data_IF_985164303873
#
_entry.id   IF_985164303873
#
_cell.length_a   1.000
_cell.length_b   1.000
_cell.length_c   1.000
_cell.angle_alpha   90.00
_cell.angle_beta   90.00
_cell.angle_gamma   90.00
#
_symmetry.space_group_name_H-M   'P 1'
#
loop_
_entity.id
_entity.type
_entity.pdbx_description
1 polymer ?
#
# COMPACT_ATOMS: atom_id res chain seq x y z
N UNK A 1 -13.92 10.83 -16.55
CA UNK A 1 -14.06 11.01 -15.45
C UNK A 1 -12.15 10.20 -15.10
N UNK A 2 -11.82 10.66 -13.75
CA UNK A 2 -10.18 10.68 -13.98
C UNK A 2 -10.41 9.95 -11.70
N UNK A 3 -9.63 8.84 -11.73
CA UNK A 3 -9.45 8.62 -10.70
C UNK A 3 -7.87 8.94 -10.18
N UNK A 4 -7.91 9.38 -9.04
CA UNK A 4 -6.73 10.13 -8.07
C UNK A 4 -5.52 9.30 -8.80
N UNK A 5 -4.32 9.96 -9.68
CA UNK A 5 -3.37 9.20 -9.67
C UNK A 5 -2.40 8.94 -8.67
N UNK A 6 -2.07 7.73 -9.21
CA UNK A 6 -0.64 7.24 -8.26
C UNK A 6 0.91 8.18 -8.39
N UNK A 7 1.85 7.84 -7.56
CA UNK A 7 1.66 6.74 -6.48
C UNK A 7 1.35 7.06 -5.53
N UNK A 8 0.20 6.07 -4.36
CA UNK A 8 -0.21 6.32 -3.51
C UNK A 8 1.13 5.52 -2.73
N UNK A 9 1.57 6.72 -0.94
CA UNK A 9 1.92 6.31 -0.03
C UNK A 9 1.18 5.86 1.38
N UNK A 10 1.44 4.93 1.76
CA UNK A 10 1.01 4.94 3.12
C UNK A 10 1.74 5.18 4.32
N UNK A 11 1.40 6.38 5.02
CA UNK A 11 1.81 7.36 5.91
C UNK A 11 1.34 6.92 7.53
N UNK A 12 2.12 6.55 8.51
CA UNK A 12 1.70 6.12 9.62
C UNK A 12 1.93 7.94 10.76
N UNK A 13 0.35 7.39 11.21
CA UNK A 13 0.11 8.51 12.12
C UNK A 13 0.05 8.32 14.07
N UNK A 14 -0.23 9.31 14.67
CA UNK A 14 -0.89 8.90 15.85
C UNK A 14 -2.21 7.82 15.96
N UNK A 15 -2.56 8.52 14.90
CA UNK A 15 -3.93 7.94 15.36
C UNK A 15 -4.70 7.30 13.70
N UNK A 16 -3.60 6.78 13.06
CA UNK A 16 -3.99 5.30 12.39
C UNK A 16 -3.00 5.60 11.46
N UNK A 17 -3.72 5.64 9.79
CA UNK A 17 -2.58 5.46 8.90
C UNK A 17 -3.82 7.08 7.63
N UNK A 18 -2.83 7.68 6.75
CA UNK A 18 -2.99 8.35 5.62
C UNK A 18 -2.99 7.63 4.81
N UNK A 19 -3.41 7.60 3.68
CA UNK A 19 -2.99 7.00 2.22
C UNK A 19 -3.63 7.56 1.50
N UNK A 20 -2.54 7.89 0.18
CA UNK A 20 -2.73 8.78 -1.05
C UNK A 20 -1.52 10.34 -0.90
N UNK A 21 -2.00 11.06 -1.70
CA UNK A 21 -1.02 12.17 -2.04
C UNK A 21 -1.11 13.43 -0.35
N UNK A 22 0.00 13.92 0.18
CA UNK A 22 0.07 14.33 0.93
C UNK A 22 -0.39 15.60 0.78
N UNK A 23 -1.05 16.63 1.44
CA UNK A 23 -1.08 16.31 3.10
C UNK A 23 -2.61 15.61 3.67
N UNK A 24 -3.72 15.72 2.50
CA UNK A 24 -4.79 15.13 2.38
C UNK A 24 -5.18 13.81 2.65
N UNK A 25 -4.27 13.08 1.78
CA UNK A 25 -4.54 11.25 1.13
C UNK A 25 -5.90 10.95 0.49
N UNK A 26 -6.07 10.05 0.09
CA UNK A 26 -7.61 9.64 -0.66
C UNK A 26 -8.32 9.05 1.10
N UNK A 27 -8.01 8.33 1.13
CA UNK A 27 -7.97 7.58 2.83
C UNK A 27 -7.72 7.49 3.75
N UNK A 28 -8.08 7.17 5.38
CA UNK A 28 -7.49 6.94 6.57
C UNK A 28 -7.57 5.54 6.83
N UNK A 29 -6.62 5.32 7.69
CA UNK A 29 -7.34 3.84 8.51
C UNK A 29 -6.99 4.11 10.25
N UNK A 30 -8.03 4.03 10.89
CA UNK A 30 -8.66 4.70 12.24
C UNK A 30 -7.96 3.23 13.04
N UNK A 31 -7.25 3.97 13.98
CA UNK A 31 -6.89 2.98 15.35
C UNK A 31 -8.24 2.77 16.65
N UNK A 32 -8.78 1.94 15.72
CA UNK A 32 -10.53 1.81 16.33
C UNK A 32 -10.07 0.30 17.57
N UNK A 33 -10.29 0.26 18.87
CA UNK A 33 -9.75 -0.28 19.94
C UNK A 33 -10.68 -1.58 19.99
N UNK A 34 -11.71 -2.06 18.59
CA UNK A 34 -12.81 -3.06 18.64
C UNK A 34 -12.97 -3.91 17.82
N UNK A 35 -11.86 -3.61 16.93
CA UNK A 35 -11.83 -4.09 15.48
C UNK A 35 -10.72 -5.23 14.99
N UNK A 36 -9.69 -4.17 14.36
CA UNK A 36 -8.62 -4.86 13.85
C UNK A 36 -7.33 -5.06 14.60
N UNK A 37 -6.44 -5.89 14.86
CA UNK A 37 -5.33 -5.64 15.33
C UNK A 37 -4.28 -4.67 14.85
N UNK A 38 -3.50 -3.82 15.08
CA UNK A 38 -2.04 -3.19 14.05
C UNK A 38 -1.61 -3.68 13.18
N UNK A 39 -1.22 -5.05 13.38
CA UNK A 39 -0.80 -5.47 11.92
C UNK A 39 -1.80 -5.82 10.97
N UNK A 40 -2.79 -6.12 11.44
CA UNK A 40 -4.25 -6.17 10.21
C UNK A 40 -3.72 -4.68 9.39
N UNK A 41 -4.26 -3.53 10.40
CA UNK A 41 -4.62 -2.15 9.97
C UNK A 41 -2.80 -2.14 9.10
N UNK A 42 -1.56 -2.16 9.62
CA UNK A 42 -0.43 -1.94 8.52
C UNK A 42 -0.31 -2.80 7.29
N UNK A 43 -1.30 -4.14 7.36
CA UNK A 43 -1.46 -4.98 6.10
C UNK A 43 -1.97 -3.92 4.87
N UNK A 44 -3.24 -3.50 5.62
CA UNK A 44 -4.17 -2.98 4.83
C UNK A 44 -4.31 -1.61 4.47
N UNK A 45 -3.59 -0.97 5.25
CA UNK A 45 -2.75 0.55 4.67
C UNK A 45 -1.48 0.43 3.50
N UNK A 46 -1.06 -0.92 3.02
CA UNK A 46 -0.31 -1.05 2.15
C UNK A 46 -0.96 -1.90 1.21
N UNK A 47 -1.83 -2.53 1.43
CA UNK A 47 -2.79 -3.13 0.15
C UNK A 47 -3.12 -1.99 -0.60
N UNK A 48 -3.94 -1.24 0.32
CA UNK A 48 -4.41 0.10 -0.27
C UNK A 48 -3.26 0.96 -1.09
N UNK A 49 -2.32 0.98 -0.62
CA UNK A 49 -1.34 1.93 -0.79
C UNK A 49 -0.74 1.74 -2.54
N UNK A 50 -1.08 0.15 -2.56
CA UNK A 50 -0.83 -0.62 -4.20
C UNK A 50 -1.74 -0.31 -4.72
N UNK A 51 -2.95 0.50 -4.36
CA UNK A 51 -4.07 0.28 -5.45
C UNK A 51 -4.12 1.10 -7.24
N UNK A 52 -3.60 1.67 -6.85
CA UNK A 52 -2.41 1.92 -8.09
C UNK A 52 -1.80 1.37 -9.15
N UNK A 53 -0.90 0.57 -8.78
CA UNK A 53 0.16 -0.64 -9.08
C UNK A 53 -0.51 -1.98 -9.25
N UNK A 54 -1.57 -2.34 -8.42
CA UNK A 54 -2.53 -2.78 -9.04
C UNK A 54 -3.38 -2.98 -10.15
N UNK A 55 -3.85 -1.60 -10.30
CA UNK A 55 -5.02 -1.38 -11.33
C UNK A 55 -4.13 -1.41 -12.77
N UNK A 56 -2.87 -1.36 -12.95
CA UNK A 56 -1.69 -0.90 -13.91
C UNK A 56 -1.30 -1.88 -14.54
N UNK A 57 -1.43 -2.96 -13.56
CA UNK A 57 -1.17 -4.65 -13.77
C UNK A 57 -2.26 -5.35 -14.05
N UNK A 58 -3.48 -5.28 -13.64
CA UNK A 58 -4.69 -5.67 -14.03
C UNK A 58 -5.07 -5.31 -15.47
N UNK A 59 -4.78 -3.96 -16.10
CA UNK A 59 -4.87 -3.48 -17.29
C UNK A 59 -3.82 -4.26 -18.16
N UNK A 60 -2.24 -4.31 -18.13
CA UNK A 60 -1.04 -4.95 -18.79
C UNK A 60 -1.75 -6.27 -18.98
N UNK A 61 -2.40 -7.27 -18.06
CA UNK A 61 -3.08 -8.39 -18.17
C UNK A 61 -4.17 -8.59 -19.21
N UNK A 62 -4.65 -7.80 -19.01
CA UNK A 62 -6.20 -7.34 -20.13
C UNK A 62 -5.68 -7.27 -21.46
N UNK A 63 -4.69 -6.19 -21.42
CA UNK A 63 -4.13 -6.03 -22.89
C UNK A 63 -3.39 -6.91 -23.12
N UNK A 64 -2.51 -7.90 -22.73
CA UNK A 64 -1.59 -8.90 -22.94
C UNK A 64 -2.64 -10.29 -23.70
N UNK A 65 -3.94 -10.63 -22.75
CA UNK A 65 -4.56 -11.50 -23.16
C UNK A 65 -5.31 -11.13 -24.07
N UNK A 66 -5.63 -10.15 -24.64
CA UNK A 66 -6.59 -9.38 -25.98
C UNK A 66 -5.68 -9.81 -27.36
N UNK A 67 -4.32 -9.58 -27.17
CA UNK A 67 -3.27 -9.60 -28.20
C UNK A 67 -2.96 -10.70 -28.49
N UNK A 68 -2.93 -11.56 -27.32
CA UNK A 68 -3.06 -13.01 -28.05
C UNK A 68 -1.22 -12.95 -27.17
N UNK A 69 -0.62 -12.10 -26.75
CA UNK A 69 1.06 -11.91 -26.84
C UNK A 69 1.37 -12.42 -25.54
N UNK A 70 2.03 -13.99 -25.86
CA UNK A 70 2.30 -14.42 -24.66
C UNK A 70 3.79 -13.70 -23.71
N UNK A 71 4.73 -12.94 -24.68
CA UNK A 71 5.62 -12.56 -24.15
C UNK A 71 5.29 -11.12 -23.40
N UNK A 72 3.94 -10.68 -23.68
CA UNK A 72 3.56 -9.23 -22.91
C UNK A 72 2.81 -9.82 -21.42
N UNK A 73 2.34 -11.16 -21.53
CA UNK A 73 2.25 -11.58 -20.11
C UNK A 73 3.05 -11.71 -19.48
N UNK A 74 4.49 -11.77 -19.74
CA UNK A 74 5.85 -11.67 -18.71
C UNK A 74 5.80 -10.44 -17.91
N UNK A 75 5.35 -9.27 -19.04
CA UNK A 75 5.74 -7.57 -18.62
C UNK A 75 4.58 -7.73 -17.65
N UNK A 76 3.70 -8.39 -18.08
CA UNK A 76 2.11 -7.81 -16.97
C UNK A 76 2.40 -8.45 -15.97
N UNK A 77 2.87 -9.96 -15.69
CA UNK A 77 2.93 -10.54 -14.74
C UNK A 77 4.23 -9.75 -14.01
N UNK A 78 4.94 -9.50 -14.29
CA UNK A 78 5.99 -8.55 -13.48
C UNK A 78 5.50 -7.49 -12.32
N UNK A 79 4.90 -6.75 -13.61
CA UNK A 79 3.94 -6.14 -12.64
C UNK A 79 2.85 -6.43 -11.91
N UNK A 80 1.82 -7.26 -11.95
CA UNK A 80 1.43 -7.94 -10.84
C UNK A 80 2.28 -8.79 -9.59
N UNK A 81 3.58 -9.05 -10.10
CA UNK A 81 4.36 -9.91 -9.01
C UNK A 81 4.64 -8.32 -7.71
N UNK A 82 5.29 -6.86 -8.33
CA UNK A 82 6.08 -5.95 -7.71
C UNK A 82 4.55 -5.20 -7.46
N UNK A 83 3.48 -4.92 -7.78
CA UNK A 83 2.19 -4.31 -7.13
C UNK A 83 1.44 -5.79 -5.60
N UNK A 84 2.16 -6.78 -5.94
CA UNK A 84 1.48 -7.89 -4.79
C UNK A 84 2.72 -7.49 -4.01
N UNK A 85 3.76 -7.79 -4.26
CA UNK A 85 5.22 -7.31 -3.27
C UNK A 85 4.93 -6.19 -2.48
N UNK A 86 4.61 -4.62 -3.10
CA UNK A 86 4.68 -3.79 -2.86
C UNK A 86 2.91 -3.37 -1.21
N UNK A 87 2.12 -4.73 -1.71
CA UNK A 87 0.85 -4.75 -0.87
C UNK A 87 0.79 -5.68 0.38
N UNK A 88 2.03 -6.49 -0.01
CA UNK A 88 2.21 -7.58 1.12
C UNK A 88 3.25 -7.60 2.00
N UNK A 89 4.45 -6.94 1.44
CA UNK A 89 5.42 -7.04 2.53
C UNK A 89 6.27 -5.50 2.51
N UNK A 90 6.69 -5.30 4.02
CA UNK A 90 7.00 -4.34 3.99
C UNK A 90 8.55 -3.58 3.19
N UNK A 91 8.62 -2.40 3.13
CA UNK A 91 10.12 -1.91 2.30
C UNK A 91 11.17 -2.14 3.30
N UNK A 92 11.88 -2.57 3.06
CA UNK A 92 13.41 -3.40 2.99
C UNK A 92 13.96 -2.55 4.01
N UNK A 93 13.68 -2.39 5.61
CA UNK A 93 13.89 -2.12 6.96
C UNK A 93 13.61 -0.37 7.19
N UNK A 94 12.96 -0.71 7.88
CA UNK A 94 13.06 0.31 9.22
C UNK A 94 12.95 -0.13 10.66
N UNK A 95 14.53 -0.99 10.25
CA UNK A 95 15.03 -1.47 11.66
C UNK A 95 15.74 -0.22 11.73
N UNK A 96 15.22 0.59 13.03
CA UNK A 96 16.31 1.61 14.11
C UNK A 96 15.05 2.16 14.95
N UNK A 97 15.08 1.98 15.99
CA UNK A 97 14.42 2.18 17.16
C UNK A 97 13.71 3.56 17.35
N UNK A 98 12.26 3.41 17.51
CA UNK A 98 11.67 4.47 18.39
C UNK A 98 12.12 4.28 20.26
N UNK A 99 12.78 5.39 20.23
CA UNK A 99 12.87 5.59 21.81
C UNK A 99 11.43 5.36 23.01
N UNK A 100 11.84 4.22 23.73
CA UNK A 100 10.87 4.24 24.73
C UNK A 100 10.69 5.46 25.09
N UNK A 101 9.77 5.75 25.47
CA UNK A 101 9.14 7.37 26.16
C UNK A 101 9.54 7.26 27.76
N UNK A 102 10.12 8.44 28.30
CA UNK A 102 10.43 8.10 29.91
C UNK A 102 9.45 8.30 30.39
N UNK A 103 8.67 7.67 31.35
CA UNK A 103 8.07 7.35 32.29
C UNK A 103 8.07 8.65 33.19
N UNK A 104 7.26 9.34 33.21
CA UNK A 104 6.84 10.43 33.92
C UNK A 104 6.59 9.72 35.30
N UNK A 105 7.44 9.72 36.39
CA UNK A 105 6.95 10.10 38.10
C UNK A 105 6.98 11.71 38.18
N UNK A 106 5.71 12.01 38.85
CA UNK A 106 5.65 12.76 40.07
C UNK A 106 4.56 12.59 40.50
#
# INVERSE_FOLDING_TARGET
MSHTPGPWKAVRLTHGWIIGPQPDGVCTIHNNTNGSGFDQKTANARLIAAAPDLLEACEAMVHAARQGDSALGGVAATLAEAAITKATQPPAATLAGAPKEPTETD
#
